data_IF_281174357604
#
_entry.id   IF_281174357604
#
_cell.length_a   1.000
_cell.length_b   1.000
_cell.length_c   1.000
_cell.angle_alpha   90.00
_cell.angle_beta   90.00
_cell.angle_gamma   90.00
#
_symmetry.space_group_name_H-M   'P 1'
#
loop_
_entity.id
_entity.type
_entity.pdbx_description
1 polymer ?
#
# COMPACT_ATOMS: atom_id res chain seq x y z
N UNK A 1 -1.39 50.67 46.23
CA UNK A 1 -1.87 49.07 45.88
C UNK A 1 -2.85 49.31 44.76
N UNK A 2 -3.36 48.74 43.76
CA UNK A 2 -2.05 47.76 42.69
C UNK A 2 -2.98 47.26 41.59
N UNK A 3 -1.71 47.50 40.65
CA UNK A 3 -2.62 46.57 39.01
C UNK A 3 -2.94 45.82 38.86
N UNK A 4 -4.10 45.32 37.96
CA UNK A 4 -4.54 44.01 38.16
C UNK A 4 -3.99 43.57 36.56
N UNK A 5 -3.13 42.57 36.71
CA UNK A 5 -2.76 41.91 35.93
C UNK A 5 -3.68 41.19 35.15
N UNK A 6 -3.64 41.14 33.93
CA UNK A 6 -4.50 40.61 32.89
C UNK A 6 -3.49 39.44 32.83
N UNK A 7 -4.15 37.63 33.01
CA UNK A 7 -3.43 36.65 32.84
C UNK A 7 -3.60 36.53 31.58
N UNK A 8 -2.99 36.46 31.14
CA UNK A 8 -3.33 36.56 29.15
C UNK A 8 -3.31 34.62 29.42
N UNK A 9 -3.86 33.83 29.30
CA UNK A 9 -4.37 32.36 28.83
C UNK A 9 -3.52 32.05 27.35
N UNK A 10 -2.56 31.47 27.31
CA UNK A 10 -1.54 31.14 26.56
C UNK A 10 -2.15 29.97 26.01
N UNK A 11 -2.07 29.76 24.68
CA UNK A 11 -2.78 28.69 23.60
C UNK A 11 -2.83 27.33 24.05
N UNK A 12 -3.39 26.34 24.64
CA UNK A 12 -2.84 24.83 24.44
C UNK A 12 -2.67 24.42 23.52
N UNK A 13 -1.20 24.03 22.90
CA UNK A 13 -0.72 23.65 21.84
C UNK A 13 -1.20 22.05 22.18
N UNK A 14 -1.89 21.45 20.84
CA UNK A 14 -2.35 19.97 21.14
C UNK A 14 -0.73 19.54 20.57
N UNK A 15 -0.35 18.44 21.65
CA UNK A 15 0.94 17.70 21.08
C UNK A 15 0.95 16.93 19.99
N UNK A 16 1.56 17.50 18.81
CA UNK A 16 2.31 16.87 17.97
C UNK A 16 3.00 15.31 17.69
N UNK A 17 2.06 14.57 17.07
CA UNK A 17 2.16 13.67 16.61
C UNK A 17 3.85 12.97 16.74
N UNK A 18 4.36 12.78 17.69
CA UNK A 18 5.41 12.29 17.77
C UNK A 18 5.88 10.72 17.40
N UNK A 19 6.66 10.66 16.19
CA UNK A 19 7.08 9.05 15.85
C UNK A 19 8.39 9.01 16.51
N UNK A 20 9.10 7.30 16.66
CA UNK A 20 10.00 6.97 17.38
C UNK A 20 10.23 5.71 16.00
N UNK A 21 11.26 5.44 16.12
CA UNK A 21 11.92 4.24 15.80
C UNK A 21 12.79 3.87 16.19
N UNK A 22 13.51 2.55 16.04
CA UNK A 22 14.79 1.52 16.54
C UNK A 22 15.42 0.82 15.50
N UNK A 23 16.77 1.07 15.09
CA UNK A 23 17.19 0.23 14.34
C UNK A 23 18.03 -0.53 15.67
N UNK A 24 17.93 -2.36 14.92
CA UNK A 24 18.55 -3.14 16.02
C UNK A 24 19.18 -3.88 14.95
N UNK A 25 21.03 -3.74 15.06
CA UNK A 25 21.57 -4.43 14.85
C UNK A 25 21.93 -6.02 15.07
N UNK A 26 22.06 -7.07 14.49
CA UNK A 26 22.59 -8.20 14.95
C UNK A 26 22.82 -9.17 14.15
N UNK A 27 23.84 -9.94 15.04
CA UNK A 27 24.60 -10.59 14.10
C UNK A 27 24.23 -12.56 14.32
N UNK A 28 23.52 -13.06 12.96
CA UNK A 28 23.36 -14.37 12.38
C UNK A 28 24.67 -15.18 12.31
N UNK A 29 24.82 -16.12 13.64
CA UNK A 29 25.97 -17.40 13.67
C UNK A 29 25.79 -17.96 13.15
N UNK A 30 27.11 -19.12 12.30
CA UNK A 30 27.08 -20.19 11.93
C UNK A 30 28.25 -20.79 12.34
N UNK A 31 28.51 -22.06 12.44
CA UNK A 31 29.99 -22.75 12.34
C UNK A 31 29.56 -24.03 11.35
N UNK A 32 30.97 -24.01 11.00
CA UNK A 32 31.11 -25.16 9.63
C UNK A 32 32.86 -26.07 9.95
N UNK A 33 32.71 -27.14 9.87
CA UNK A 33 33.90 -28.08 10.58
C UNK A 33 34.40 -28.60 8.61
N UNK A 34 35.44 -28.24 8.55
CA UNK A 34 36.69 -28.70 7.12
C UNK A 34 37.68 -29.91 7.32
N UNK A 35 37.59 -30.89 7.21
CA UNK A 35 38.81 -31.99 7.37
C UNK A 35 39.61 -31.99 5.85
N UNK A 36 40.22 -31.96 6.12
CA UNK A 36 41.35 -32.10 4.93
C UNK A 36 42.51 -33.52 5.21
N UNK A 37 42.02 -34.90 4.13
CA UNK A 37 42.45 -35.70 4.31
C UNK A 37 43.86 -35.87 3.12
N UNK A 38 44.64 -36.17 3.30
CA UNK A 38 45.97 -36.65 2.13
C UNK A 38 46.59 -35.07 2.38
N UNK A 39 47.39 -34.62 3.36
CA UNK A 39 47.58 -33.06 3.51
C UNK A 39 49.01 -33.60 2.45
N UNK A 40 49.60 -34.48 2.56
CA UNK A 40 50.68 -35.04 2.05
C UNK A 40 50.46 -34.54 0.09
N UNK A 41 49.82 -35.45 0.17
CA UNK A 41 49.25 -35.05 -1.43
C UNK A 41 49.03 -33.90 -2.26
N UNK A 42 48.63 -32.99 -0.80
CA UNK A 42 48.28 -31.41 -1.68
C UNK A 42 49.34 -30.22 -1.77
N UNK A 43 50.64 -30.55 -1.20
CA UNK A 43 52.02 -30.41 -1.17
C UNK A 43 52.24 -29.87 -2.80
N UNK A 44 52.82 -29.05 -3.07
CA UNK A 44 53.18 -28.48 -4.81
C UNK A 44 51.62 -28.37 -5.70
N UNK A 45 51.00 -28.06 -5.30
CA UNK A 45 49.81 -27.70 -5.87
C UNK A 45 50.02 -26.53 -6.19
N UNK A 46 50.74 -25.95 -6.03
CA UNK A 46 51.50 -24.36 -6.45
C UNK A 46 51.25 -23.04 -5.55
N UNK A 47 51.73 -22.23 -5.41
CA UNK A 47 51.09 -21.02 -4.91
C UNK A 47 49.58 -20.49 -5.41
N UNK A 48 48.70 -19.89 -3.95
CA UNK A 48 47.76 -19.37 -5.01
C UNK A 48 46.63 -20.36 -5.40
N UNK A 49 46.81 -21.28 -5.48
CA UNK A 49 46.16 -22.73 -5.94
C UNK A 49 45.20 -23.34 -4.35
N UNK A 50 44.06 -23.57 -3.98
CA UNK A 50 43.29 -24.02 -2.88
C UNK A 50 42.66 -25.13 -3.15
N UNK A 51 42.26 -25.72 -2.03
CA UNK A 51 41.48 -26.63 -1.42
C UNK A 51 40.20 -26.00 -1.17
N UNK A 52 38.71 -25.92 -1.55
CA UNK A 52 37.78 -25.91 -1.06
C UNK A 52 36.73 -27.00 -0.09
N UNK A 53 36.07 -26.24 0.84
CA UNK A 53 35.54 -26.99 2.07
C UNK A 53 33.57 -27.23 0.80
N UNK A 54 33.44 -27.95 1.28
CA UNK A 54 31.95 -27.82 1.03
C UNK A 54 30.77 -26.49 1.69
N UNK A 55 30.17 -25.87 0.69
CA UNK A 55 29.34 -24.99 1.11
C UNK A 55 28.69 -25.49 2.46
N UNK A 56 28.44 -23.64 3.17
CA UNK A 56 27.54 -24.00 4.55
C UNK A 56 27.01 -22.75 4.13
N UNK A 57 25.60 -22.01 4.95
CA UNK A 57 24.59 -21.24 5.01
C UNK A 57 24.55 -20.61 6.27
N UNK A 58 24.86 -19.15 6.37
CA UNK A 58 24.85 -18.22 7.51
C UNK A 58 24.42 -17.05 7.27
N UNK A 59 23.35 -16.55 8.29
CA UNK A 59 22.94 -15.59 7.40
C UNK A 59 22.12 -15.07 6.61
N UNK A 60 21.69 -16.30 5.42
CA UNK A 60 21.06 -16.18 4.20
C UNK A 60 22.30 -16.09 3.32
N UNK A 61 23.48 -16.09 3.38
CA UNK A 61 24.74 -16.38 2.31
C UNK A 61 25.38 -17.75 2.18
N UNK A 62 25.67 -17.97 1.09
CA UNK A 62 26.45 -19.12 1.15
C UNK A 62 27.88 -18.92 1.56
N UNK A 63 28.46 -19.83 2.01
CA UNK A 63 30.43 -19.93 2.78
C UNK A 63 31.14 -20.76 2.31
N UNK A 64 32.14 -21.13 1.88
CA UNK A 64 32.89 -22.02 1.88
C UNK A 64 34.91 -21.56 2.64
N UNK A 65 35.27 -22.08 3.01
CA UNK A 65 36.49 -22.09 3.43
C UNK A 65 37.50 -22.58 2.59
N UNK A 66 38.77 -21.69 2.25
CA UNK A 66 39.92 -21.89 1.23
C UNK A 66 40.75 -22.18 2.10
N UNK A 67 41.50 -23.56 1.62
CA UNK A 67 43.01 -23.50 2.43
C UNK A 67 44.04 -23.45 1.29
N UNK A 68 45.02 -22.58 1.40
CA UNK A 68 46.21 -22.43 0.24
C UNK A 68 47.21 -23.46 0.85
N UNK A 69 47.53 -24.71 0.58
CA UNK A 69 48.86 -25.41 1.20
C UNK A 69 50.16 -25.05 0.99
N UNK A 70 50.38 -24.26 -0.27
CA UNK A 70 51.50 -23.35 -0.73
C UNK A 70 51.17 -21.94 -0.60
N UNK A 71 50.45 -21.44 0.00
CA UNK A 71 49.71 -20.53 0.74
C UNK A 71 49.23 -19.34 -0.86
N UNK A 72 48.75 -18.36 -0.23
CA UNK A 72 47.96 -17.72 -1.13
C UNK A 72 48.81 -16.41 -1.85
N UNK A 73 50.25 -16.06 -1.67
CA UNK A 73 50.71 -15.26 -2.48
C UNK A 73 52.32 -15.92 -2.56
N UNK A 74 52.41 -15.06 -3.71
CA UNK A 74 54.07 -15.45 -4.26
C UNK A 74 55.08 -14.49 -3.12
N UNK A 75 54.92 -13.58 -2.58
CA UNK A 75 55.59 -12.72 -1.91
C UNK A 75 55.99 -13.64 -0.79
N UNK A 76 55.52 -14.64 -0.21
CA UNK A 76 55.38 -15.29 0.89
C UNK A 76 56.43 -16.63 0.42
N UNK A 77 56.54 -17.06 -1.13
CA UNK A 77 57.55 -18.16 -1.37
C UNK A 77 57.27 -19.52 -0.74
N UNK A 78 56.02 -19.45 -0.63
CA UNK A 78 54.89 -20.84 -0.34
C UNK A 78 55.69 -21.06 1.33
N UNK A 79 55.86 -20.00 2.21
CA UNK A 79 56.68 -20.77 3.36
C UNK A 79 55.47 -20.83 4.73
N UNK A 80 54.14 -20.25 4.24
CA UNK A 80 52.88 -20.30 4.83
C UNK A 80 51.89 -21.23 4.52
N UNK A 81 51.08 -21.93 4.79
CA UNK A 81 49.51 -22.28 4.75
C UNK A 81 49.07 -20.97 4.97
N UNK A 82 48.33 -20.67 3.72
CA UNK A 82 46.68 -19.67 4.32
C UNK A 82 45.29 -19.84 4.41
N UNK A 83 44.92 -19.65 4.98
CA UNK A 83 43.87 -19.96 5.38
C UNK A 83 42.15 -18.53 5.12
N UNK A 84 41.23 -18.72 4.11
CA UNK A 84 39.97 -17.95 4.27
C UNK A 84 38.93 -18.47 4.37
N UNK A 85 38.07 -17.17 4.85
CA UNK A 85 36.57 -17.85 4.15
C UNK A 85 35.96 -16.95 3.23
N UNK A 86 35.14 -17.56 2.17
CA UNK A 86 34.67 -16.81 1.01
C UNK A 86 33.03 -16.78 1.14
N UNK A 87 33.03 -15.90 0.62
CA UNK A 87 31.57 -15.44 -0.01
C UNK A 87 31.12 -16.30 -1.34
N UNK A 88 30.20 -17.76 -0.84
CA UNK A 88 29.60 -18.83 -2.24
C UNK A 88 28.62 -18.23 -2.97
N UNK A 89 27.71 -17.07 -2.20
CA UNK A 89 26.47 -16.82 -2.92
C UNK A 89 26.61 -15.57 -3.91
N UNK A 90 25.85 -14.73 -4.84
CA UNK A 90 25.65 -13.85 -4.91
C UNK A 90 25.47 -13.13 -3.56
N UNK A 91 25.96 -11.85 -3.67
CA UNK A 91 25.82 -10.78 -2.40
C UNK A 91 26.46 -9.86 -2.59
N UNK A 92 25.96 -8.42 -2.26
CA UNK A 92 27.23 -6.99 -2.11
C UNK A 92 26.75 -6.88 -0.97
N UNK A 93 28.41 -6.14 -0.66
CA UNK A 93 28.58 -6.03 0.66
C UNK A 93 27.97 -6.35 1.89
N UNK A 94 27.98 -7.60 1.99
CA UNK A 94 27.57 -8.84 2.94
C UNK A 94 29.10 -8.49 4.07
N UNK A 95 28.65 -8.10 5.39
CA UNK A 95 29.16 -7.98 6.48
C UNK A 95 28.99 -8.59 7.24
N UNK A 96 30.00 -9.10 7.70
CA UNK A 96 30.36 -10.14 8.17
C UNK A 96 31.85 -10.45 9.77
N UNK A 97 31.68 -10.93 10.97
CA UNK A 97 32.45 -11.70 11.53
C UNK A 97 33.47 -12.73 11.42
N UNK A 98 34.17 -13.80 11.88
CA UNK A 98 34.26 -14.93 11.12
C UNK A 98 35.40 -14.89 12.45
N UNK A 99 35.60 -16.09 12.26
CA UNK A 99 36.77 -16.99 13.15
C UNK A 99 37.17 -18.23 12.51
N UNK A 100 38.94 -18.42 12.09
CA UNK A 100 39.07 -19.78 11.49
C UNK A 100 40.36 -20.26 12.64
N UNK A 101 39.96 -21.58 13.09
CA UNK A 101 40.26 -22.43 13.97
C UNK A 101 40.81 -23.03 13.32
N UNK A 102 42.48 -23.62 13.65
CA UNK A 102 43.08 -24.91 13.52
C UNK A 102 42.87 -25.90 14.44
N UNK A 103 42.34 -27.15 14.65
CA UNK A 103 42.46 -28.02 15.49
C UNK A 103 43.52 -28.41 16.02
N UNK A 104 43.63 -28.25 17.39
CA UNK A 104 44.80 -29.60 18.07
C UNK A 104 43.91 -30.97 17.80
N UNK A 105 45.15 -31.91 17.54
CA UNK A 105 44.98 -33.24 18.06
C UNK A 105 45.28 -34.39 18.41
N UNK A 106 46.31 -33.68 19.40
CA UNK A 106 47.01 -34.29 21.05
C UNK A 106 45.77 -34.37 22.11
N UNK A 107 44.46 -33.88 21.78
CA UNK A 107 43.45 -34.30 22.66
C UNK A 107 43.81 -32.63 24.42
N UNK A 108 44.98 -32.26 23.80
CA UNK A 108 45.44 -30.86 24.78
C UNK A 108 44.58 -29.50 24.94
N UNK A 109 43.68 -30.22 23.46
CA UNK A 109 42.69 -28.37 23.38
C UNK A 109 43.55 -27.34 23.04
N UNK A 110 44.64 -27.67 22.62
CA UNK A 110 45.41 -25.82 22.07
C UNK A 110 45.34 -25.55 20.90
N UNK A 111 43.95 -25.36 20.29
CA UNK A 111 44.08 -24.76 18.72
C UNK A 111 44.14 -23.85 18.51
N UNK A 112 45.08 -23.27 17.18
CA UNK A 112 45.61 -22.15 16.66
C UNK A 112 44.26 -21.01 16.53
N UNK A 113 43.77 -20.44 17.37
CA UNK A 113 42.17 -19.22 16.54
C UNK A 113 42.84 -18.01 16.50
N UNK A 114 41.88 -17.32 15.22
CA UNK A 114 42.46 -16.43 15.29
C UNK A 114 41.03 -15.75 14.70
N UNK A 115 39.79 -15.13 15.45
CA UNK A 115 38.71 -14.03 15.64
C UNK A 115 38.84 -13.34 15.98
N UNK A 116 37.84 -12.46 15.23
CA UNK A 116 37.43 -11.31 15.06
C UNK A 116 35.92 -10.85 16.15
N UNK A 117 35.70 -11.71 16.54
CA UNK A 117 34.16 -11.62 17.35
C UNK A 117 34.47 -10.49 18.79
N UNK A 118 35.63 -10.89 19.05
CA UNK A 118 35.96 -10.13 20.33
C UNK A 118 36.56 -8.23 19.75
N UNK A 119 36.63 -8.21 18.60
CA UNK A 119 36.94 -6.77 18.22
C UNK A 119 36.23 -5.86 17.44
N UNK A 120 34.68 -6.35 17.70
CA UNK A 120 33.93 -5.75 16.72
C UNK A 120 33.92 -4.19 17.06
N UNK A 121 33.98 -3.58 18.10
CA UNK A 121 34.09 -2.06 18.47
C UNK A 121 35.36 -1.51 18.01
N UNK A 122 36.15 -2.33 17.55
CA UNK A 122 37.93 -1.73 16.94
C UNK A 122 37.97 -1.64 15.75
N UNK A 123 37.58 -2.69 14.65
CA UNK A 123 37.76 -3.01 13.82
C UNK A 123 36.61 -3.09 13.07
N UNK A 124 35.66 -3.07 13.51
CA UNK A 124 34.43 -3.63 12.57
C UNK A 124 34.19 -5.10 12.25
N UNK A 125 33.01 -5.12 10.93
CA UNK A 125 32.65 -6.71 10.32
C UNK A 125 33.75 -5.92 9.49
N UNK A 126 34.11 -7.07 8.58
CA UNK A 126 34.67 -6.86 6.87
C UNK A 126 33.49 -7.22 5.95
N UNK A 127 33.61 -6.42 4.80
CA UNK A 127 32.84 -6.29 3.92
C UNK A 127 33.14 -7.01 3.04
N UNK A 128 32.24 -8.25 2.18
CA UNK A 128 32.24 -9.09 1.08
C UNK A 128 31.62 -8.16 0.89
N UNK A 129 31.96 -8.11 -0.26
CA UNK A 129 31.60 -7.30 -1.79
C UNK A 129 30.97 -7.96 -2.89
N UNK A 130 31.49 -9.08 -3.24
CA UNK A 130 30.74 -9.51 -4.60
C UNK A 130 30.88 -11.15 -3.93
N UNK A 131 30.71 -11.84 -5.15
CA UNK A 131 30.64 -13.80 -4.92
C UNK A 131 32.25 -14.34 -5.17
N UNK A 132 33.03 -14.37 -4.26
CA UNK A 132 34.39 -14.81 -4.49
C UNK A 132 35.07 -13.85 -3.39
N UNK A 133 34.88 -13.06 -3.46
CA UNK A 133 35.26 -12.46 -2.62
C UNK A 133 35.51 -12.94 -1.10
N UNK A 134 37.10 -12.81 -0.25
CA UNK A 134 37.18 -13.03 1.05
C UNK A 134 37.94 -12.54 1.73
N UNK A 135 38.25 -13.17 3.13
CA UNK A 135 38.86 -12.59 4.21
C UNK A 135 39.27 -13.81 4.78
N UNK A 136 40.49 -13.53 5.48
CA UNK A 136 41.27 -14.48 6.32
C UNK A 136 42.61 -14.15 6.38
N UNK A 137 43.74 -15.13 6.39
CA UNK A 137 44.70 -14.86 6.77
C UNK A 137 46.08 -15.28 5.61
N UNK A 138 47.08 -14.09 4.91
CA UNK A 138 47.92 -15.12 4.03
C UNK A 138 48.84 -15.67 4.49
N UNK A 139 49.31 -15.04 5.98
CA UNK A 139 50.20 -16.06 6.86
C UNK A 139 49.70 -16.58 8.18
N UNK A 140 48.67 -17.66 7.66
CA UNK A 140 48.14 -18.32 9.21
C UNK A 140 49.04 -19.54 9.88
N UNK A 141 49.95 -20.23 9.14
CA UNK A 141 50.70 -21.35 9.91
C UNK A 141 51.92 -21.11 8.94
N UNK A 142 53.40 -21.06 10.04
CA UNK A 142 54.32 -21.45 8.98
C UNK A 142 53.98 -23.04 8.70
N UNK A 143 54.43 -23.21 7.08
CA UNK A 143 54.26 -25.05 6.38
C UNK A 143 55.23 -26.36 7.81
N UNK A 144 56.01 -25.52 7.52
CA UNK A 144 57.65 -26.71 8.61
C UNK A 144 57.35 -26.52 9.90
N UNK A 145 56.37 -25.46 10.40
CA UNK A 145 55.73 -25.54 11.88
C UNK A 145 54.34 -26.84 12.08
N UNK A 146 53.53 -26.23 11.11
CA UNK A 146 52.25 -27.14 10.89
C UNK A 146 52.42 -28.93 10.56
N UNK A 147 53.72 -29.02 9.75
CA UNK A 147 54.31 -30.16 9.31
C UNK A 147 54.48 -31.57 10.30
N UNK A 148 55.24 -30.62 11.65
CA UNK A 148 55.69 -31.07 12.75
C UNK A 148 54.70 -30.86 13.68
N UNK A 149 53.88 -30.29 13.87
CA UNK A 149 53.04 -29.94 15.19
C UNK A 149 51.98 -30.91 14.93
N UNK A 150 50.89 -31.27 16.22
CA UNK A 150 49.99 -31.82 16.78
C UNK A 150 48.75 -31.87 15.86
N UNK A 151 49.04 -30.63 15.27
CA UNK A 151 47.37 -30.05 14.70
C UNK A 151 47.45 -30.92 12.99
N UNK A 152 48.58 -31.66 12.37
CA UNK A 152 48.48 -32.44 11.55
C UNK A 152 48.80 -33.68 12.11
N UNK A 153 47.82 -35.33 12.13
CA UNK A 153 47.66 -36.31 12.54
C UNK A 153 47.54 -37.22 11.21
N UNK A 154 47.75 -38.43 11.22
CA UNK A 154 47.34 -39.50 10.20
C UNK A 154 46.63 -38.78 8.79
N UNK A 155 48.10 -37.49 8.78
CA UNK A 155 47.51 -37.14 7.13
C UNK A 155 46.16 -36.06 6.94
N UNK A 156 46.04 -35.42 8.22
CA UNK A 156 44.36 -35.05 8.18
C UNK A 156 44.53 -33.49 9.03
N UNK A 157 44.12 -32.48 8.53
CA UNK A 157 44.16 -31.55 9.21
C UNK A 157 42.30 -31.26 9.72
N UNK A 158 41.89 -30.40 10.80
CA UNK A 158 40.82 -29.95 10.86
C UNK A 158 40.96 -28.70 11.01
N UNK A 159 39.97 -28.05 10.39
CA UNK A 159 39.58 -26.40 10.33
C UNK A 159 38.39 -26.65 10.87
N UNK A 160 38.24 -25.52 11.63
CA UNK A 160 36.66 -24.86 12.07
C UNK A 160 36.69 -23.57 11.88
N UNK A 161 35.70 -22.89 11.01
CA UNK A 161 35.08 -21.72 10.73
C UNK A 161 33.81 -21.27 11.42
N UNK A 162 33.66 -20.63 12.27
CA UNK A 162 32.59 -19.59 12.68
C UNK A 162 32.13 -18.24 12.03
N UNK A 163 31.18 -18.05 11.26
CA UNK A 163 30.80 -16.66 10.35
C UNK A 163 29.85 -15.89 11.39
N UNK A 164 29.73 -14.79 11.59
CA UNK A 164 28.82 -14.00 12.49
C UNK A 164 28.44 -12.79 10.95
N UNK A 165 26.92 -13.13 10.83
CA UNK A 165 26.13 -12.21 9.38
C UNK A 165 25.89 -10.96 10.07
N UNK A 166 26.31 -9.83 9.89
CA UNK A 166 25.37 -8.53 10.33
C UNK A 166 24.30 -8.39 9.68
N UNK A 167 23.26 -8.41 10.30
CA UNK A 167 21.71 -7.63 9.85
C UNK A 167 21.36 -6.93 10.51
N UNK A 168 20.89 -5.53 10.13
CA UNK A 168 20.26 -4.62 10.71
C UNK A 168 18.81 -4.43 9.83
N UNK A 169 17.41 -4.42 10.96
CA UNK A 169 16.00 -4.00 10.49
C UNK A 169 16.20 -2.57 11.53
N UNK A 170 14.71 -2.09 11.26
CA UNK A 170 14.50 -0.59 11.50
C UNK A 170 12.89 -0.91 12.13
N UNK A 171 12.22 -1.17 13.31
CA UNK A 171 11.29 -1.40 13.45
C UNK A 171 10.76 -0.04 13.64
N UNK A 172 9.71 0.34 13.28
CA UNK A 172 8.91 1.36 13.77
C UNK A 172 7.96 0.82 14.38
N UNK A 173 6.83 2.32 14.64
CA UNK A 173 5.40 1.82 15.17
C UNK A 173 4.58 0.78 14.27
N UNK A 174 4.07 -0.32 15.10
CA UNK A 174 3.45 -1.16 14.39
C UNK A 174 2.31 -0.63 13.87
N UNK A 175 1.81 0.04 12.69
CA UNK A 175 0.36 0.29 12.31
C UNK A 175 -0.37 -1.14 12.25
N UNK A 176 -1.21 -0.73 13.17
CA UNK A 176 -2.07 -2.14 13.00
C UNK A 176 -3.25 -1.52 11.49
N UNK A 177 -2.99 -1.53 10.70
CA UNK A 177 -3.82 -1.70 9.69
C UNK A 177 -4.81 -3.25 9.88
N UNK A 178 -6.01 -2.55 10.09
CA UNK A 178 -7.35 -3.97 9.81
C UNK A 178 -7.71 -3.82 8.50
N UNK A 179 -7.63 -5.30 7.59
CA UNK A 179 -8.41 -4.96 6.60
C UNK A 179 -9.53 -4.69 6.46
N UNK A 180 -10.11 -3.79 6.03
CA UNK A 180 -11.38 -3.27 5.71
C UNK A 180 -12.02 -4.19 4.20
N UNK A 181 -12.80 -5.37 4.43
CA UNK A 181 -13.46 -5.59 3.62
C UNK A 181 -14.10 -4.68 2.39
N UNK A 182 -14.33 -4.69 0.91
CA UNK A 182 -14.64 -4.27 -0.10
C UNK A 182 -16.61 -3.94 0.57
N UNK A 183 -17.22 -3.60 0.22
CA UNK A 183 -18.63 -3.18 0.72
C UNK A 183 -19.51 -4.33 -0.45
N UNK A 184 -20.16 -4.92 0.44
CA UNK A 184 -21.70 -6.04 -0.56
C UNK A 184 -22.33 -5.00 -0.38
N UNK A 185 -22.82 -4.08 0.21
CA UNK A 185 -24.17 -3.11 0.17
C UNK A 185 -24.60 -3.43 -1.34
N UNK A 186 -23.87 -3.24 -2.38
CA UNK A 186 -24.88 -3.03 -3.75
C UNK A 186 -25.46 -4.47 -3.93
N UNK A 187 -25.05 -5.72 -3.16
CA UNK A 187 -25.68 -6.90 -3.56
C UNK A 187 -26.79 -7.15 -2.47
N UNK A 188 -26.66 -6.13 -1.47
CA UNK A 188 -27.55 -6.44 -0.48
C UNK A 188 -29.35 -5.58 -0.86
N UNK A 189 -28.90 -4.73 -1.91
CA UNK A 189 -29.80 -3.84 -2.47
C UNK A 189 -30.35 -4.72 -3.45
N UNK A 190 -29.35 -5.14 -4.32
CA UNK A 190 -29.95 -6.17 -5.13
C UNK A 190 -30.87 -7.36 -4.59
N UNK A 191 -30.17 -7.82 -3.84
CA UNK A 191 -31.30 -8.94 -3.10
C UNK A 191 -32.65 -8.14 -2.34
N UNK A 192 -32.67 -7.02 -1.92
CA UNK A 192 -33.96 -6.40 -1.76
C UNK A 192 -34.86 -6.09 -2.73
N UNK A 193 -34.33 -5.67 -3.61
CA UNK A 193 -35.50 -5.37 -5.21
C UNK A 193 -36.03 -6.47 -5.83
N UNK A 194 -34.82 -7.53 -5.79
CA UNK A 194 -35.29 -9.29 -6.26
C UNK A 194 -36.37 -9.60 -5.47
N UNK A 195 -36.52 -9.26 -4.17
CA UNK A 195 -37.35 -10.29 -3.03
C UNK A 195 -38.70 -9.58 -2.81
N UNK A 196 -38.85 -7.98 -3.47
CA UNK A 196 -39.88 -7.24 -3.37
C UNK A 196 -40.09 -6.50 -2.38
N UNK A 197 -39.61 -7.31 -1.32
CA UNK A 197 -40.03 -7.24 0.47
C UNK A 197 -39.65 -5.54 0.46
N UNK A 198 -41.23 -4.99 1.28
CA UNK A 198 -41.28 -3.57 1.62
C UNK A 198 -41.21 -2.74 -0.21
N UNK A 199 -41.11 -3.02 -0.57
CA UNK A 199 -41.61 -2.27 -2.04
C UNK A 199 -43.22 -1.53 -1.74
N UNK A 200 -43.16 -0.21 -2.08
CA UNK A 200 -43.90 0.92 -2.02
C UNK A 200 -44.43 1.92 -3.13
N UNK A 201 -43.82 1.16 -4.65
CA UNK A 201 -44.18 1.82 -5.73
C UNK A 201 -44.07 0.64 -6.91
N UNK A 202 -44.90 0.50 -7.90
CA UNK A 202 -44.63 0.08 -8.82
C UNK A 202 -44.25 0.95 -10.12
N UNK A 203 -43.38 0.69 -11.28
CA UNK A 203 -43.30 0.96 -12.64
C UNK A 203 -44.41 -0.07 -13.39
N UNK A 204 -44.88 0.94 -14.50
CA UNK A 204 -45.70 -0.10 -14.95
C UNK A 204 -44.87 0.63 -16.53
N UNK A 205 -44.86 -0.87 -17.22
CA UNK A 205 -43.23 -1.00 -18.62
C UNK A 205 -44.25 -1.88 -19.34
N UNK A 206 -44.17 -1.54 -20.70
CA UNK A 206 -44.60 -2.09 -21.20
C UNK A 206 -46.20 -3.33 -21.12
N UNK A 207 -46.71 -3.20 -20.04
CA UNK A 207 -47.87 -3.42 -19.19
C UNK A 207 -47.65 -4.30 -18.58
N UNK A 208 -46.45 -4.73 -17.91
CA UNK A 208 -45.99 -5.27 -17.10
C UNK A 208 -45.57 -4.88 -15.56
N UNK A 209 -45.83 -4.72 -14.66
CA UNK A 209 -45.71 -3.88 -13.44
C UNK A 209 -44.57 -4.82 -12.98
N UNK A 210 -43.52 -3.56 -12.27
CA UNK A 210 -42.45 -3.98 -11.21
C UNK A 210 -41.86 -3.05 -10.24
N UNK A 211 -42.25 -3.96 -9.27
CA UNK A 211 -42.08 -3.26 -7.51
C UNK A 211 -40.46 -2.82 -7.47
N UNK A 212 -40.70 -1.56 -6.67
CA UNK A 212 -39.84 -1.08 -6.39
C UNK A 212 -39.44 0.09 -5.21
N UNK A 213 -38.70 0.72 -4.57
CA UNK A 213 -38.56 1.02 -3.11
C UNK A 213 -38.32 2.50 -3.45
N UNK A 214 -39.46 3.17 -3.47
CA UNK A 214 -39.24 4.92 -3.28
C UNK A 214 -37.99 5.19 -2.69
N UNK A 215 -37.84 5.20 -1.32
CA UNK A 215 -36.49 5.88 -0.88
C UNK A 215 -34.84 5.26 -1.97
N UNK A 216 -34.75 3.87 -2.16
CA UNK A 216 -33.90 4.55 -3.00
C UNK A 216 -33.90 4.89 -4.79
N UNK A 217 -34.63 4.60 -4.90
CA UNK A 217 -35.16 5.78 -6.00
C UNK A 217 -35.02 7.09 -6.45
N UNK A 218 -35.46 7.62 -5.14
CA UNK A 218 -35.09 9.14 -4.51
C UNK A 218 -33.92 8.91 -3.81
N UNK A 219 -33.17 8.44 -3.51
CA UNK A 219 -31.54 8.60 -3.09
C UNK A 219 -30.79 8.29 -4.31
N UNK A 220 -31.24 7.72 -5.42
CA UNK A 220 -30.29 7.76 -6.70
C UNK A 220 -30.46 8.52 -7.82
N UNK A 221 -31.77 8.86 -7.77
CA UNK A 221 -31.79 9.73 -9.04
C UNK A 221 -32.63 11.22 -8.41
N UNK A 222 -32.40 12.41 -8.17
CA UNK A 222 -32.98 13.64 -8.28
C UNK A 222 -34.66 13.60 -8.99
N UNK A 223 -34.85 13.21 -10.14
CA UNK A 223 -35.85 13.28 -10.83
C UNK A 223 -36.83 12.53 -10.12
N UNK A 224 -36.17 11.58 -9.47
CA UNK A 224 -37.74 10.18 -8.85
C UNK A 224 -37.47 10.98 -7.53
N UNK A 225 -36.47 11.28 -6.83
CA UNK A 225 -36.98 12.40 -5.74
C UNK A 225 -37.71 13.63 -5.87
N UNK A 226 -37.83 14.35 -6.77
CA UNK A 226 -38.85 15.56 -7.09
C UNK A 226 -40.08 14.84 -7.44
N UNK A 227 -40.30 13.93 -8.53
CA UNK A 227 -41.56 13.01 -8.25
C UNK A 227 -42.10 12.26 -7.43
N UNK A 228 -41.52 11.33 -6.19
CA UNK A 228 -42.01 11.48 -5.33
C UNK A 228 -41.97 11.87 -4.40
N UNK A 229 -41.19 12.74 -3.63
CA UNK A 229 -41.21 13.25 -2.87
C UNK A 229 -41.12 15.04 -2.92
N UNK A 230 -41.05 15.73 -4.20
CA UNK A 230 -40.84 17.20 -4.13
C UNK A 230 -42.09 17.44 -4.82
N UNK A 231 -42.18 18.76 -5.50
CA UNK A 231 -43.70 20.10 -5.66
C UNK A 231 -43.74 18.89 -7.09
N UNK A 232 -43.38 18.59 -7.74
CA UNK A 232 -43.76 17.74 -8.49
C UNK A 232 -44.40 16.63 -8.71
N UNK A 233 -44.78 16.43 -7.16
CA UNK A 233 -45.96 14.53 -6.77
C UNK A 233 -46.66 15.07 -7.48
N UNK A 234 -47.59 13.64 -8.51
CA UNK A 234 -48.65 13.34 -8.76
C UNK A 234 -49.40 12.95 -7.69
N UNK A 235 -50.97 12.99 -7.74
CA UNK A 235 -51.95 12.05 -7.02
C UNK A 235 -51.70 10.86 -6.92
N UNK A 236 -50.89 10.15 -7.72
CA UNK A 236 -50.91 8.68 -7.36
C UNK A 236 -49.16 7.99 -7.78
N UNK A 237 -48.59 8.49 -6.81
CA UNK A 237 -47.24 8.16 -6.57
C UNK A 237 -46.73 6.40 -6.34
N UNK A 238 -48.00 5.61 -6.09
CA UNK A 238 -48.29 4.73 -5.98
C UNK A 238 -47.46 3.79 -7.29
N UNK A 239 -47.84 4.15 -8.69
CA UNK A 239 -47.73 4.23 -9.79
C UNK A 239 -47.01 4.89 -10.79
N UNK A 240 -45.76 4.57 -11.40
CA UNK A 240 -45.07 5.32 -12.17
C UNK A 240 -45.36 4.81 -13.58
N UNK A 241 -45.66 5.33 -14.87
CA UNK A 241 -45.41 4.47 -16.10
C UNK A 241 -44.48 4.80 -17.02
N UNK A 242 -44.13 4.24 -17.33
CA UNK A 242 -42.82 4.63 -18.44
C UNK A 242 -43.20 4.10 -19.83
N UNK A 243 -43.52 5.13 -20.55
CA UNK A 243 -43.45 5.30 -21.90
C UNK A 243 -42.33 4.98 -22.54
N UNK A 244 -42.20 4.19 -23.59
CA UNK A 244 -41.05 3.60 -24.60
C UNK A 244 -40.00 3.34 -24.20
N UNK A 245 -40.43 2.17 -23.18
CA UNK A 245 -39.10 1.14 -23.03
C UNK A 245 -39.52 -0.34 -22.69
N UNK A 246 -39.52 -1.31 -23.60
CA UNK A 246 -39.73 -2.52 -23.25
C UNK A 246 -39.46 -3.04 -22.02
N UNK A 247 -40.43 -3.94 -21.35
CA UNK A 247 -40.63 -4.60 -20.04
C UNK A 247 -39.32 -5.29 -19.73
N UNK A 248 -38.15 -6.45 -20.99
CA UNK A 248 -37.16 -6.96 -20.93
C UNK A 248 -35.86 -6.10 -20.85
N UNK A 249 -35.74 -5.04 -20.74
CA UNK A 249 -34.99 -4.24 -21.17
C UNK A 249 -35.03 -3.63 -19.60
N UNK A 250 -36.27 -2.99 -19.36
CA UNK A 250 -36.19 -2.23 -17.70
C UNK A 250 -35.65 -3.55 -16.80
N UNK A 251 -36.01 -4.47 -16.91
CA UNK A 251 -35.12 -5.81 -16.10
C UNK A 251 -34.41 -6.01 -15.95
N UNK A 252 -33.06 -5.82 -16.81
CA UNK A 252 -32.15 -5.99 -17.38
C UNK A 252 -30.82 -5.02 -16.89
N UNK A 253 -31.04 -4.17 -17.06
CA UNK A 253 -30.46 -2.83 -17.64
C UNK A 253 -30.33 -2.29 -16.52
N UNK A 254 -31.64 -1.67 -15.96
CA UNK A 254 -31.90 -0.96 -14.53
C UNK A 254 -31.62 -2.00 -13.39
N UNK A 255 -31.16 -3.11 -13.47
CA UNK A 255 -30.92 -3.65 -12.18
C UNK A 255 -29.78 -4.19 -12.60
N UNK A 256 -28.74 -4.17 -13.55
CA UNK A 256 -27.18 -3.99 -13.45
C UNK A 256 -26.85 -2.78 -13.01
N UNK A 257 -27.06 -1.44 -13.53
CA UNK A 257 -27.09 -0.32 -13.65
C UNK A 257 -27.13 -0.02 -11.85
N UNK A 258 -28.07 -0.07 -11.19
CA UNK A 258 -28.47 -0.21 -9.66
C UNK A 258 -27.23 -1.15 -8.85
N UNK A 259 -27.21 -2.21 -9.73
CA UNK A 259 -25.97 -2.94 -8.71
C UNK A 259 -24.63 -2.43 -8.83
N UNK A 260 -24.32 -2.25 -10.06
CA UNK A 260 -22.89 -1.17 -10.12
C UNK A 260 -23.12 0.20 -9.57
N UNK A 261 -23.91 0.94 -9.31
CA UNK A 261 -23.61 2.36 -8.72
C UNK A 261 -23.95 2.54 -7.33
N UNK A 262 -24.21 1.25 -7.02
CA UNK A 262 -24.93 1.19 -4.75
C UNK A 262 -22.94 1.16 -4.31
N UNK A 263 -22.47 0.75 -4.78
CA UNK A 263 -21.03 1.19 -3.99
C UNK A 263 -20.33 2.82 -4.07
N UNK A 264 -20.44 3.34 -4.57
CA UNK A 264 -20.55 5.01 -3.95
C UNK A 264 -21.61 5.63 -3.64
N UNK A 265 -22.87 5.25 -3.31
CA UNK A 265 -23.78 5.81 -2.46
C UNK A 265 -23.44 5.62 -1.34
N UNK A 266 -23.10 4.31 -0.46
CA UNK A 266 -22.33 4.26 0.72
C UNK A 266 -21.38 5.07 0.97
N UNK A 267 -20.49 5.44 0.33
CA UNK A 267 -19.07 6.16 0.35
C UNK A 267 -19.83 7.72 0.59
N UNK A 268 -20.71 8.11 -0.21
CA UNK A 268 -20.80 9.51 -0.31
C UNK A 268 -21.94 9.82 1.01
N UNK A 269 -23.37 8.72 1.22
CA UNK A 269 -23.96 8.73 2.60
C UNK A 269 -22.84 8.97 4.23
N UNK A 270 -21.72 7.58 4.24
CA UNK A 270 -20.93 7.92 4.74
C UNK A 270 -20.17 9.22 5.62
N UNK A 271 -19.44 9.78 4.32
CA UNK A 271 -19.01 11.51 4.21
C UNK A 271 -19.74 12.21 4.40
N UNK A 272 -21.15 12.17 4.41
CA UNK A 272 -21.97 13.32 4.29
C UNK A 272 -22.58 13.04 5.97
N UNK A 273 -22.76 11.61 6.67
CA UNK A 273 -22.66 11.96 7.73
C UNK A 273 -21.67 11.82 8.54
N UNK A 274 -20.54 11.74 7.93
CA UNK A 274 -19.28 12.29 8.80
C UNK A 274 -18.99 13.73 8.55
N UNK A 275 -19.60 14.53 7.77
CA UNK A 275 -19.37 15.97 7.52
C UNK A 275 -20.75 16.45 8.86
N UNK A 276 -21.63 15.87 8.49
CA UNK A 276 -22.98 16.50 9.77
C UNK A 276 -22.37 16.16 11.46
N UNK A 277 -21.41 14.94 11.83
CA UNK A 277 -21.05 14.89 12.58
C UNK A 277 -20.31 16.21 13.24
N UNK A 278 -19.35 16.33 12.48
CA UNK A 278 -18.51 17.35 12.54
C UNK A 278 -19.07 18.73 13.37
N UNK A 279 -20.13 19.16 12.31
CA UNK A 279 -20.96 20.02 12.29
C UNK A 279 -21.54 20.09 13.45
N UNK A 280 -22.35 18.93 13.88
CA UNK A 280 -23.10 18.82 15.83
C UNK A 280 -22.23 19.42 16.78
N UNK A 281 -20.80 19.15 16.54
CA UNK A 281 -20.05 19.15 17.65
C UNK A 281 -19.79 20.75 17.35
N UNK A 282 -20.13 21.55 16.51
CA UNK A 282 -20.06 23.15 16.73
C UNK A 282 -20.88 24.00 16.73
N UNK A 283 -22.10 23.06 16.79
CA UNK A 283 -23.49 23.99 17.49
C UNK A 283 -23.84 23.47 18.67
N UNK A 284 -23.45 23.83 19.86
CA UNK A 284 -23.53 23.37 21.11
C UNK A 284 -23.75 24.50 21.61
N UNK A 285 -23.91 25.45 21.53
CA UNK A 285 -24.50 26.83 22.59
C UNK A 285 -25.69 27.47 22.40
N UNK A 286 -26.62 27.96 22.48
CA UNK A 286 -27.63 28.72 22.54
C UNK A 286 -27.55 30.05 23.00
N UNK A 287 -28.00 31.10 21.67
CA UNK A 287 -28.60 32.32 22.29
C UNK A 287 -27.76 33.80 22.59
N UNK A 288 -27.41 34.71 21.35
CA UNK A 288 -28.07 35.67 21.10
C UNK A 288 -28.31 36.64 20.12
N UNK A 289 -29.53 37.05 19.51
CA UNK A 289 -29.38 37.44 18.25
C UNK A 289 -28.65 38.86 17.81
N UNK A 290 -28.07 38.47 16.27
CA UNK A 290 -27.37 40.02 15.59
C UNK A 290 -26.89 39.40 14.54
N UNK A 291 -28.01 40.09 13.22
CA UNK A 291 -27.68 41.12 12.54
C UNK A 291 -26.46 40.24 11.54
N UNK A 292 -27.51 40.02 10.03
CA UNK A 292 -26.65 39.64 8.77
C UNK A 292 -26.06 41.01 8.51
N UNK A 293 -24.66 40.63 8.14
CA UNK A 293 -23.97 41.03 7.26
C UNK A 293 -23.33 40.48 5.74
N UNK A 294 -23.63 40.99 4.70
CA UNK A 294 -23.68 40.38 3.39
C UNK A 294 -22.64 40.57 2.70
N UNK A 295 -21.51 39.56 2.73
CA UNK A 295 -20.65 39.27 1.83
C UNK A 295 -20.01 38.15 1.40
N UNK A 296 -20.71 37.40 1.10
CA UNK A 296 -20.03 35.93 0.89
C UNK A 296 -20.97 34.95 0.20
N UNK A 297 -21.43 35.76 -0.72
CA UNK A 297 -22.61 35.40 -2.24
C UNK A 297 -21.91 35.02 -3.28
N UNK A 298 -20.72 36.09 -3.71
CA UNK A 298 -19.90 35.62 -4.82
C UNK A 298 -18.70 34.43 -5.11
N UNK A 299 -18.12 34.53 -3.82
CA UNK A 299 -17.23 32.94 -4.02
C UNK A 299 -17.94 31.60 -3.82
N UNK A 300 -18.61 32.03 -3.20
CA UNK A 300 -20.00 30.28 -3.51
C UNK A 300 -20.66 30.35 -4.87
N UNK A 301 -20.80 31.04 -5.56
CA UNK A 301 -21.52 30.83 -6.66
C UNK A 301 -20.46 29.96 -8.01
N UNK A 302 -18.99 30.55 -7.63
CA UNK A 302 -18.04 30.05 -8.60
C UNK A 302 -17.33 29.10 -8.41
N UNK A 303 -17.83 28.32 -7.01
CA UNK A 303 -17.25 26.69 -6.76
C UNK A 303 -18.30 26.09 -6.80
N UNK A 304 -19.68 26.66 -6.97
CA UNK A 304 -21.13 26.00 -7.29
C UNK A 304 -20.87 25.56 -8.60
N UNK A 305 -20.51 26.27 -9.69
CA UNK A 305 -20.29 25.88 -11.23
C UNK A 305 -19.11 25.01 -11.49
N UNK A 306 -18.42 24.91 -10.58
CA UNK A 306 -17.28 23.76 -10.95
C UNK A 306 -17.18 22.84 -10.53
N UNK A 307 -17.70 22.70 -9.53
CA UNK A 307 -18.10 21.65 -8.57
C UNK A 307 -19.79 20.80 -9.48
N UNK A 308 -20.50 21.37 -9.86
CA UNK A 308 -21.60 21.47 -10.20
C UNK A 308 -20.79 21.16 -11.80
N UNK A 309 -20.41 21.64 -12.59
CA UNK A 309 -19.80 20.93 -13.66
C UNK A 309 -19.16 19.64 -13.75
N UNK A 310 -18.30 19.62 -13.06
CA UNK A 310 -17.57 17.89 -12.51
C UNK A 310 -18.57 16.80 -12.25
N UNK A 311 -19.58 17.43 -11.15
CA UNK A 311 -20.64 16.19 -10.99
C UNK A 311 -21.70 16.23 -12.26
N UNK A 312 -21.84 17.04 -13.39
CA UNK A 312 -22.65 17.06 -14.51
C UNK A 312 -22.01 16.00 -15.71
N UNK A 313 -20.42 16.33 -15.56
CA UNK A 313 -19.82 15.79 -16.43
C UNK A 313 -19.19 14.18 -16.24
N UNK A 314 -19.63 13.35 -15.19
CA UNK A 314 -19.77 12.23 -14.56
C UNK A 314 -20.77 11.98 -15.09
N UNK A 315 -21.94 12.70 -14.96
CA UNK A 315 -23.34 12.13 -15.36
C UNK A 315 -23.39 11.95 -16.96
N UNK A 316 -23.07 12.92 -17.77
CA UNK A 316 -22.88 12.66 -18.95
C UNK A 316 -22.52 11.91 -19.52
N UNK A 317 -21.62 11.29 -19.36
CA UNK A 317 -20.88 10.09 -20.65
C UNK A 317 -22.22 8.89 -20.25
N UNK A 318 -23.01 8.29 -18.92
CA UNK A 318 -22.83 7.16 -19.25
C UNK A 318 -24.95 7.25 -19.46
N UNK A 319 -25.66 8.67 -19.04
CA UNK A 319 -27.02 9.42 -19.85
C UNK A 319 -26.51 10.02 -21.05
N UNK A 320 -25.98 10.34 -21.80
CA UNK A 320 -26.43 11.19 -22.52
C UNK A 320 -25.97 9.59 -23.65
N UNK A 321 -25.35 8.11 -23.76
CA UNK A 321 -25.36 7.34 -24.09
C UNK A 321 -26.97 6.74 -24.74
N UNK A 322 -27.58 6.81 -23.49
CA UNK A 322 -29.54 6.81 -23.58
C UNK A 322 -30.11 7.82 -24.35
N UNK A 323 -29.88 8.99 -23.78
CA UNK A 323 -30.39 9.76 -24.11
C UNK A 323 -30.46 10.09 -25.63
N UNK A 324 -28.79 10.06 -26.47
CA UNK A 324 -28.84 10.06 -27.70
C UNK A 324 -29.32 9.10 -28.87
N UNK A 325 -29.65 7.81 -28.00
CA UNK A 325 -30.08 7.04 -28.68
C UNK A 325 -31.61 7.16 -29.02
N UNK A 326 -32.05 8.04 -27.89
CA UNK A 326 -33.85 8.91 -27.80
C UNK A 326 -34.12 9.83 -28.81
N UNK A 327 -33.10 10.62 -29.10
CA UNK A 327 -32.90 11.64 -30.32
C UNK A 327 -32.54 11.59 -31.54
N UNK A 328 -31.64 10.44 -32.15
CA UNK A 328 -31.49 10.36 -33.15
C UNK A 328 -32.23 9.33 -34.01
N UNK A 329 -33.43 8.77 -33.41
CA UNK A 329 -34.65 8.14 -34.42
C UNK A 329 -35.75 9.26 -34.92
N UNK A 330 -35.91 10.17 -34.33
CA UNK A 330 -36.80 11.26 -34.72
C UNK A 330 -36.48 11.69 -35.43
N UNK A 331 -35.71 10.94 -36.79
CA UNK A 331 -35.32 12.04 -37.84
C UNK A 331 -35.80 11.61 -38.90
N UNK A 332 -37.01 10.55 -39.06
CA UNK A 332 -37.77 9.33 -40.16
C UNK A 332 -39.52 10.00 -39.92
N UNK A 333 -40.21 10.35 -40.42
CA UNK A 333 -41.04 11.14 -40.94
C UNK A 333 -42.32 11.49 -40.05
N UNK A 334 -42.21 12.54 -39.79
CA UNK A 334 -43.60 13.57 -40.20
C UNK A 334 -44.71 13.15 -39.93
N UNK A 335 -45.58 13.47 -39.38
CA UNK A 335 -46.47 14.47 -39.29
C UNK A 335 -47.15 14.10 -37.98
N UNK A 336 -48.34 15.57 -37.66
CA UNK A 336 -48.76 16.18 -36.60
C UNK A 336 -47.97 16.53 -35.35
N UNK A 337 -47.57 17.88 -35.78
CA UNK A 337 -47.65 18.92 -34.33
C UNK A 337 -49.03 19.13 -34.22
N UNK A 338 -49.78 19.27 -33.04
CA UNK A 338 -49.83 20.52 -32.68
C UNK A 338 -50.96 20.46 -31.36
N UNK A 339 -50.52 21.06 -30.27
CA UNK A 339 -51.19 21.95 -29.59
C UNK A 339 -50.92 22.40 -28.02
N UNK A 340 -50.83 23.70 -27.91
CA UNK A 340 -51.30 24.41 -26.54
C UNK A 340 -50.21 24.85 -25.42
N UNK A 341 -48.86 23.70 -25.57
CA UNK A 341 -48.00 24.12 -24.57
C UNK A 341 -46.98 25.15 -25.06
N UNK A 342 -46.51 24.92 -26.37
CA UNK A 342 -45.24 25.83 -26.67
C UNK A 342 -45.54 27.37 -26.69
N UNK A 343 -46.96 27.72 -26.46
CA UNK A 343 -47.42 29.38 -27.11
C UNK A 343 -47.63 30.25 -25.45
N UNK A 344 -47.45 29.41 -24.57
CA UNK A 344 -47.63 30.22 -23.40
C UNK A 344 -46.20 30.63 -23.17
N UNK A 345 -44.88 30.34 -23.06
CA UNK A 345 -43.56 30.32 -22.48
C UNK A 345 -43.36 31.34 -23.64
N UNK A 346 -43.70 32.07 -24.42
CA UNK A 346 -42.96 33.11 -25.23
C UNK A 346 -43.93 34.71 -25.45
N UNK A 347 -44.53 34.36 -24.57
CA UNK A 347 -45.10 36.05 -24.02
C UNK A 347 -45.12 36.34 -22.92
N UNK A 348 -43.90 35.65 -22.09
CA UNK A 348 -43.73 36.26 -20.64
C UNK A 348 -41.90 36.56 -20.45
N UNK A 349 -41.12 36.54 -22.31
CA UNK A 349 -39.93 37.00 -21.77
C UNK A 349 -39.49 38.66 -23.00
N UNK A 350 -41.10 38.50 -23.71
CA UNK A 350 -40.86 40.04 -24.36
C UNK A 350 -41.19 41.39 -23.71
N UNK A 351 -41.57 41.20 -22.40
CA UNK A 351 -41.83 42.53 -21.78
C UNK A 351 -40.92 43.37 -20.45
N UNK A 352 -39.68 42.55 -20.74
CA UNK A 352 -38.70 43.47 -19.52
C UNK A 352 -37.26 43.51 -19.91
N UNK A 353 -37.34 44.21 -21.74
CA UNK A 353 -36.23 44.53 -22.23
C UNK A 353 -36.60 46.10 -22.73
N UNK A 354 -37.08 46.83 -22.22
CA UNK A 354 -37.61 48.32 -22.84
C UNK A 354 -37.77 49.23 -21.64
N UNK A 355 -36.74 49.65 -20.75
CA UNK A 355 -36.52 50.78 -20.00
C UNK A 355 -35.01 51.00 -19.25
N UNK A 356 -34.12 51.64 -20.18
CA UNK A 356 -32.93 51.94 -19.17
C UNK A 356 -31.85 52.70 -19.82
N UNK A 357 -31.80 53.49 -20.77
CA UNK A 357 -30.77 54.28 -21.15
C UNK A 357 -31.01 55.24 -22.36
N UNK A 358 -31.35 56.38 -21.07
CA UNK A 358 -31.58 57.64 -21.62
C UNK A 358 -30.16 58.89 -20.88
#
# INVERSE_FOLDING_TARGET
MGRVFRDASKPSSSPEPVTTSTSTTETINGSHEFKITGYSLSKGMGIGKYMASDTFIVGGYTWAIYFYPDGKSVEDNATYVSLFIALASEGTDVRALFELTLLDQSGRERHKVHSHFGRALESGPYTLKYRGSMWGYKRFFKRAALETSDYLKDDCLHVQCCVGVVRSHTEGPKIYSIPVPPSDIGQHFGKLLESGKGTDVNFEVDGENFSAHKLVLAARSPVFRAQLYGPMKDQNTQCIKVEDMEAPLFKTDGFEYLKESCPHVLTELLEYVARITEHSIAVGKPGTEGILDGSDVNELENAKDLILTRWFTSMEIGCNAVIRKFQNKGNSNSRYKDSRVHRKLLEEEEEEDEDGAG
#
